data_IF_589407009933
#
_entry.id   IF_589407009933
#
_cell.length_a   1.000
_cell.length_b   1.000
_cell.length_c   1.000
_cell.angle_alpha   90.00
_cell.angle_beta   90.00
_cell.angle_gamma   90.00
#
_symmetry.space_group_name_H-M   'P 1'
#
loop_
_entity.id
_entity.type
_entity.pdbx_description
1 polymer ?
#
# COMPACT_ATOMS: atom_id res chain seq x y z
N UNK A 1 -4.96 13.13 -19.24
CA UNK A 1 -5.56 12.16 -18.66
C UNK A 1 -5.11 11.44 -17.97
N UNK A 2 -4.14 11.42 -17.25
CA UNK A 2 -3.30 10.41 -16.15
C UNK A 2 -3.37 10.39 -14.62
N UNK A 3 -4.54 10.73 -14.48
CA UNK A 3 -5.11 10.94 -12.80
C UNK A 3 -6.30 9.72 -12.57
N UNK A 4 -6.67 9.32 -13.51
CA UNK A 4 -8.23 8.57 -13.66
C UNK A 4 -7.50 7.03 -13.76
N UNK A 5 -6.31 6.57 -13.88
CA UNK A 5 -5.85 5.18 -14.10
C UNK A 5 -5.30 5.12 -12.63
N UNK A 6 -4.24 6.06 -12.19
CA UNK A 6 -4.14 6.25 -10.72
C UNK A 6 -4.72 5.98 -9.34
N UNK A 7 -6.19 6.57 -9.58
CA UNK A 7 -7.07 6.43 -8.26
C UNK A 7 -7.71 4.66 -8.43
N UNK A 8 -7.76 4.46 -9.65
CA UNK A 8 -8.45 3.15 -9.92
C UNK A 8 -7.65 2.20 -9.46
N UNK A 9 -6.52 1.94 -9.80
CA UNK A 9 -5.13 1.13 -9.19
C UNK A 9 -5.10 1.68 -7.88
N UNK A 10 -5.44 2.47 -7.57
CA UNK A 10 -4.95 2.78 -5.51
C UNK A 10 -6.05 1.86 -5.19
N UNK A 11 -7.37 1.89 -5.51
CA UNK A 11 -8.38 1.11 -5.04
C UNK A 11 -8.11 -0.33 -5.07
N UNK A 12 -7.97 -0.73 -6.36
CA UNK A 12 -7.66 -2.22 -6.70
C UNK A 12 -6.31 -2.76 -5.48
N UNK A 13 -5.85 -1.90 -5.19
CA UNK A 13 -4.78 -1.86 -4.11
C UNK A 13 -5.23 -2.12 -2.82
N UNK A 14 -5.98 -1.31 -2.50
CA UNK A 14 -6.28 -1.49 -1.13
C UNK A 14 -7.70 -2.59 -1.07
N UNK A 15 -7.85 -2.72 -1.97
CA UNK A 15 -8.87 -4.25 -2.14
C UNK A 15 -8.41 -5.29 -1.90
N UNK A 16 -6.90 -5.29 -2.45
CA UNK A 16 -6.12 -6.44 -2.63
C UNK A 16 -5.31 -6.70 -1.37
N UNK A 17 -5.13 -5.64 -0.53
CA UNK A 17 -4.59 -5.52 0.54
C UNK A 17 -5.27 -6.08 1.83
N UNK A 18 -6.50 -5.79 1.35
CA UNK A 18 -7.45 -5.76 2.78
C UNK A 18 -8.25 -7.80 2.25
N UNK A 19 -7.94 -8.14 1.43
CA UNK A 19 -8.10 -9.34 1.09
C UNK A 19 -7.23 -10.33 1.54
N UNK A 20 -6.44 -9.90 1.16
CA UNK A 20 -4.72 -10.72 1.44
C UNK A 20 -4.50 -10.96 3.13
N UNK A 21 -4.34 -9.49 3.67
CA UNK A 21 -4.62 -9.19 5.26
C UNK A 21 -6.02 -10.08 5.78
N UNK A 22 -7.08 -10.56 5.30
CA UNK A 22 -8.61 -10.78 5.53
C UNK A 22 -8.91 -9.57 6.57
N UNK A 23 -8.88 -8.50 6.32
CA UNK A 23 -9.30 -7.49 6.41
C UNK A 23 -10.43 -6.80 5.63
N UNK A 24 -11.78 -6.57 6.57
CA UNK A 24 -12.91 -5.67 5.68
C UNK A 24 -12.02 -4.48 5.05
N UNK A 25 -13.00 -4.02 4.17
CA UNK A 25 -12.33 -2.49 3.90
C UNK A 25 -12.89 -1.72 4.40
N UNK A 26 -13.99 -1.35 5.20
CA UNK A 26 -13.92 -0.63 6.22
C UNK A 26 -12.50 -0.32 7.34
N UNK A 27 -12.56 -1.49 7.46
CA UNK A 27 -11.13 -1.66 8.62
C UNK A 27 -10.14 -0.86 7.82
N UNK A 28 -9.74 -1.71 7.02
CA UNK A 28 -8.48 -1.22 6.27
C UNK A 28 -8.60 0.26 6.49
N UNK A 29 -9.43 0.98 5.98
CA UNK A 29 -9.05 2.38 5.66
C UNK A 29 -9.01 3.16 6.96
N UNK A 30 -9.61 2.57 8.02
CA UNK A 30 -9.99 2.79 9.49
C UNK A 30 -8.11 2.69 10.51
N UNK A 31 -7.42 1.83 9.79
CA UNK A 31 -6.19 1.36 10.41
C UNK A 31 -5.13 1.35 9.15
N UNK A 32 -5.25 2.26 8.05
CA UNK A 32 -4.18 2.08 7.03
C UNK A 32 -5.07 3.12 6.12
N UNK A 33 -3.74 4.13 5.66
CA UNK A 33 -3.94 5.41 4.80
C UNK A 33 -3.31 4.71 3.71
N UNK A 34 -3.76 4.88 2.62
CA UNK A 34 -3.06 4.76 1.22
C UNK A 34 -3.02 6.05 0.45
N UNK A 35 -1.77 6.67 0.47
CA UNK A 35 -1.34 7.80 -0.50
C UNK A 35 -0.57 7.62 -1.30
N UNK A 36 -1.18 8.52 -2.79
CA UNK A 36 -0.06 8.12 -4.00
C UNK A 36 0.64 9.58 -4.07
N UNK A 37 1.68 9.16 -3.88
CA UNK A 37 3.04 10.73 -3.98
C UNK A 37 3.88 10.30 -5.10
N UNK A 38 4.19 11.34 -6.27
CA UNK A 38 4.77 11.13 -7.45
C UNK A 38 5.67 9.50 -7.52
N UNK A 39 4.58 8.65 -8.09
CA UNK A 39 5.38 7.42 -8.37
C UNK A 39 5.25 6.59 -7.00
N UNK A 40 4.89 6.95 -5.90
CA UNK A 40 5.08 5.90 -4.70
C UNK A 40 3.74 5.83 -4.34
N UNK A 41 3.37 5.08 -3.05
CA UNK A 41 2.82 4.68 -2.48
C UNK A 41 3.23 4.71 -1.05
N UNK A 42 2.93 5.81 -0.42
CA UNK A 42 2.78 6.16 1.14
C UNK A 42 1.20 5.00 1.80
N UNK A 43 1.93 4.14 2.46
CA UNK A 43 1.10 3.46 3.83
C UNK A 43 1.23 3.78 4.78
N UNK A 44 0.01 4.42 5.47
CA UNK A 44 0.13 5.12 6.97
C UNK A 44 -0.69 4.82 7.98
N UNK A 45 -0.16 3.38 9.04
CA UNK A 45 -0.70 3.45 9.75
C UNK A 45 -1.24 4.07 11.02
N UNK A 46 -2.97 4.29 11.51
CA UNK A 46 -3.13 5.61 11.83
C UNK A 46 -3.60 4.83 13.29
N UNK A 47 -3.89 3.98 13.71
CA UNK A 47 -4.59 3.67 14.89
C UNK A 47 -3.89 1.92 15.28
N UNK A 48 -2.91 1.40 14.77
CA UNK A 48 -2.38 0.19 14.96
C UNK A 48 -1.25 0.04 14.08
N UNK A 49 0.18 -0.12 15.02
CA UNK A 49 1.21 -1.24 14.80
C UNK A 49 1.41 -1.87 13.73
N UNK A 50 1.44 -2.30 12.68
CA UNK A 50 1.11 -3.86 12.10
C UNK A 50 2.47 -4.32 12.34
N UNK A 51 1.73 -5.39 12.47
CA UNK A 51 2.70 -6.60 13.26
C UNK A 51 3.41 -7.20 11.69
N UNK A 52 4.42 -7.62 11.47
CA UNK A 52 5.71 -8.43 11.14
C UNK A 52 5.02 -9.30 9.97
N UNK A 53 3.91 -10.17 10.34
CA UNK A 53 2.92 -10.68 9.15
C UNK A 53 2.06 -9.91 8.26
N UNK A 54 0.99 -8.85 9.14
CA UNK A 54 0.58 -7.92 8.18
C UNK A 54 1.43 -6.75 7.56
N UNK A 55 2.81 -7.02 7.74
CA UNK A 55 3.46 -5.92 7.00
C UNK A 55 3.81 -6.47 5.69
N UNK A 56 4.42 -8.18 5.88
CA UNK A 56 4.81 -9.06 4.84
C UNK A 56 3.74 -8.81 3.99
N UNK A 57 2.28 -9.38 4.42
CA UNK A 57 0.95 -9.64 3.87
C UNK A 57 1.10 -8.37 2.88
N UNK A 58 0.99 -6.79 3.06
CA UNK A 58 0.98 -5.86 2.54
C UNK A 58 2.39 -5.84 1.52
N UNK A 59 3.39 -5.78 1.87
CA UNK A 59 4.52 -6.08 0.73
C UNK A 59 4.28 -6.75 -0.45
N UNK A 60 3.73 -8.11 0.10
CA UNK A 60 2.63 -8.76 -1.07
C UNK A 60 2.25 -8.20 -1.89
N UNK A 61 0.93 -7.71 -1.13
CA UNK A 61 -0.16 -7.10 -2.02
C UNK A 61 0.18 -5.88 -2.72
N UNK A 62 1.14 -5.45 -2.59
CA UNK A 62 1.44 -3.92 -3.29
C UNK A 62 2.18 -4.61 -4.15
N UNK A 63 3.27 -5.56 -4.26
CA UNK A 63 4.35 -6.02 -5.51
C UNK A 63 3.27 -6.86 -6.66
N UNK A 64 2.12 -7.24 -6.28
CA UNK A 64 0.78 -7.90 -7.19
C UNK A 64 0.81 -6.98 -8.22
N UNK A 65 1.34 -5.83 -7.49
CA UNK A 65 0.87 -4.42 -8.59
C UNK A 65 2.04 -3.77 -8.81
N UNK A 66 2.97 -4.08 -8.64
CA UNK A 66 4.70 -3.84 -9.02
C UNK A 66 4.94 -2.39 -7.95
N UNK A 67 4.68 -2.32 -7.12
CA UNK A 67 5.09 -1.46 -6.21
C UNK A 67 5.91 -2.47 -4.95
N UNK A 68 7.05 -2.17 -4.97
CA UNK A 68 7.99 -2.46 -4.04
C UNK A 68 8.22 -1.93 -2.29
N UNK A 69 8.56 -2.16 -1.65
CA UNK A 69 8.16 -1.27 -0.70
C UNK A 69 10.20 -1.28 -0.38
N UNK A 70 10.13 0.17 -0.11
CA UNK A 70 11.84 0.98 -0.21
C UNK A 70 12.02 1.64 1.11
N UNK A 71 11.37 1.89 1.63
CA UNK A 71 12.13 2.43 3.42
C UNK A 71 10.71 3.16 3.98
N UNK A 72 10.86 2.82 5.12
CA UNK A 72 9.73 3.17 6.48
C UNK A 72 10.46 4.59 6.62
N UNK A 73 9.56 6.06 6.53
CA UNK A 73 10.00 7.38 7.26
C UNK A 73 9.13 7.19 8.49
N UNK A 74 9.73 8.07 9.23
CA UNK A 74 9.15 8.75 10.31
C UNK A 74 9.00 7.32 11.71
N UNK A 75 9.66 6.29 11.44
CA UNK A 75 9.17 5.00 11.81
C UNK A 75 7.57 4.39 11.38
N UNK A 76 6.85 5.16 11.06
CA UNK A 76 5.50 4.78 10.31
C UNK A 76 4.84 4.71 9.16
N UNK A 77 5.41 5.37 8.35
CA UNK A 77 4.95 6.04 6.92
C UNK A 77 5.63 5.08 6.30
N UNK A 78 5.44 4.06 5.58
CA UNK A 78 5.46 2.95 4.67
C UNK A 78 5.81 3.22 3.01
N UNK A 79 7.12 3.58 2.30
CA UNK A 79 6.72 3.88 1.54
C UNK A 79 7.64 2.75 0.17
N UNK A 80 6.14 2.51 -0.53
CA UNK A 80 6.35 1.91 -1.80
C UNK A 80 6.28 2.32 -2.62
N UNK A 81 7.88 2.03 -3.71
CA UNK A 81 7.66 2.87 -4.91
C UNK A 81 7.43 1.90 -6.34
N UNK A 82 6.64 2.43 -6.88
CA UNK A 82 6.76 1.28 -8.47
C UNK A 82 7.88 1.03 -9.14
N UNK A 83 8.55 0.04 -8.57
CA UNK A 83 9.92 -0.94 -9.15
C UNK A 83 8.99 -1.31 -10.85
N UNK A 84 9.12 -0.12 -11.79
CA UNK A 84 9.43 -0.12 -12.84
C UNK A 84 10.92 -0.88 -13.79
N UNK A 85 11.38 -1.91 -13.00
CA UNK A 85 12.30 -2.74 -13.60
C UNK A 85 11.82 -3.11 -14.92
N UNK A 86 11.48 -2.38 -15.43
CA UNK A 86 11.67 -2.49 -17.48
C UNK A 86 12.90 -2.67 -17.30
N UNK A 87 13.65 -3.91 -17.58
CA UNK A 87 14.64 -4.42 -18.12
C UNK A 87 15.67 -3.44 -19.10
#
# INVERSE_FOLDING_TARGET
MVTSKFSNTLSAIELNAGRKLNWHYDQLKEYLSFTVNNEAIEVIPKNKILQESELETLKEALLDYGFQYKKTIDDSILVFEQNIELR
#
